data_IF_684779042023
#
_entry.id   IF_684779042023
#
_cell.length_a   1.000
_cell.length_b   1.000
_cell.length_c   1.000
_cell.angle_alpha   90.00
_cell.angle_beta   90.00
_cell.angle_gamma   90.00
#
_symmetry.space_group_name_H-M   'P 1'
#
loop_
_entity.id
_entity.type
_entity.pdbx_description
1 polymer ?
#
# COMPACT_ATOMS: atom_id res chain seq x y z
N UNK A 1 -5.06 8.90 9.54
CA UNK A 1 -5.03 7.76 8.69
C UNK A 1 -6.86 7.19 8.59
N UNK A 2 -7.57 7.54 9.63
CA UNK A 2 -9.19 7.30 9.69
C UNK A 2 -9.75 8.33 8.49
N UNK A 3 -9.63 9.36 8.85
CA UNK A 3 -10.06 10.43 8.19
C UNK A 3 -9.58 10.76 6.79
N UNK A 4 -8.38 10.15 6.44
CA UNK A 4 -7.44 9.86 4.81
C UNK A 4 -8.55 8.72 4.00
N UNK A 5 -9.51 10.12 2.77
CA UNK A 5 -10.06 9.32 1.99
C UNK A 5 -9.70 9.49 0.74
N UNK A 6 -9.71 8.54 -0.05
CA UNK A 6 -9.34 9.02 -1.27
C UNK A 6 -9.43 7.92 -2.11
N UNK A 7 -9.82 8.20 -4.00
CA UNK A 7 -10.04 7.31 -4.79
C UNK A 7 -8.81 6.26 -4.65
N UNK A 8 -7.53 6.82 -4.91
CA UNK A 8 -6.08 6.01 -5.34
C UNK A 8 -5.47 5.29 -4.09
N UNK A 9 -6.14 5.98 -2.70
CA UNK A 9 -5.34 5.35 -1.58
C UNK A 9 -6.68 4.14 -0.93
N UNK A 10 -6.00 3.21 -0.38
CA UNK A 10 -6.50 1.99 0.19
C UNK A 10 -7.30 2.24 1.59
N UNK A 11 -8.68 2.40 1.88
CA UNK A 11 -9.42 2.56 3.26
C UNK A 11 -8.98 2.09 4.32
N UNK A 12 -8.37 3.02 4.93
CA UNK A 12 -8.33 2.37 6.24
C UNK A 12 -9.62 1.65 7.01
N UNK A 13 -9.91 0.39 7.67
CA UNK A 13 -10.98 -0.55 7.94
C UNK A 13 -10.83 0.26 9.82
N UNK A 14 -9.36 -0.64 9.86
CA UNK A 14 -9.48 -0.84 11.30
C UNK A 14 -7.98 -1.73 12.04
N UNK A 15 -7.55 -1.65 13.21
CA UNK A 15 -6.36 -2.20 13.10
C UNK A 15 -6.58 -2.96 14.89
N UNK A 16 -5.78 -4.31 15.18
CA UNK A 16 -5.67 -4.98 16.39
C UNK A 16 -4.39 -4.29 16.44
N UNK A 17 -4.31 -3.81 18.37
CA UNK A 17 -3.06 -3.40 18.65
C UNK A 17 -2.87 -4.50 20.08
N UNK A 18 -3.69 -5.86 20.61
CA UNK A 18 -3.49 -6.51 20.96
C UNK A 18 -2.60 -7.37 20.96
N UNK A 19 -1.32 -7.75 21.68
CA UNK A 19 -0.36 -8.95 21.45
C UNK A 19 -1.28 -9.92 21.78
N UNK A 20 -0.68 -11.09 21.18
CA UNK A 20 0.68 -10.97 19.80
C UNK A 20 0.14 -10.93 18.59
N UNK A 21 -1.22 -10.35 18.49
CA UNK A 21 -1.67 -10.27 16.52
C UNK A 21 -1.86 -8.75 16.53
N UNK A 22 -0.82 -8.15 16.49
CA UNK A 22 -0.80 -6.51 16.38
C UNK A 22 -0.97 -6.58 14.51
N UNK A 23 -2.11 -6.13 14.13
CA UNK A 23 -2.55 -6.13 12.49
C UNK A 23 -3.35 -4.93 12.21
N UNK A 24 -3.34 -4.53 10.89
CA UNK A 24 -3.71 -3.02 10.02
C UNK A 24 -4.61 -3.70 9.02
N UNK A 25 -5.74 -3.46 9.23
CA UNK A 25 -7.00 -3.92 7.88
C UNK A 25 -7.03 -2.61 7.10
N UNK A 26 -7.20 -2.86 5.92
CA UNK A 26 -7.08 -1.65 4.97
C UNK A 26 -8.19 -2.67 3.82
N UNK A 27 -9.09 -1.95 3.06
CA UNK A 27 -9.35 -2.36 2.05
C UNK A 27 -8.84 -3.78 1.05
N UNK A 28 -9.26 -4.44 0.54
CA UNK A 28 -8.57 -5.52 0.15
C UNK A 28 -9.25 -5.12 -1.49
N UNK A 29 -7.64 -5.59 -2.28
CA UNK A 29 -7.86 -5.11 -4.00
C UNK A 29 -7.20 -6.41 -4.53
N UNK A 30 -8.64 -7.33 -5.24
CA UNK A 30 -8.21 -8.48 -5.70
C UNK A 30 -7.00 -9.03 -6.70
N UNK A 31 -6.84 -7.79 -7.31
CA UNK A 31 -5.55 -8.06 -8.03
C UNK A 31 -4.25 -8.03 -7.65
N UNK A 32 -4.21 -8.02 -6.47
CA UNK A 32 -2.94 -8.04 -5.86
C UNK A 32 -1.81 -6.53 -6.09
N UNK A 33 -1.26 -6.61 -5.90
CA UNK A 33 0.17 -5.53 -6.01
C UNK A 33 0.86 -5.30 -7.55
N UNK A 34 0.83 -3.97 -7.72
CA UNK A 34 1.43 -4.06 -9.23
C UNK A 34 2.55 -5.04 -9.50
N UNK A 35 3.63 -5.19 -8.01
CA UNK A 35 4.70 -5.95 -8.51
C UNK A 35 4.12 -7.40 -9.30
N UNK A 36 2.91 -8.40 -8.43
CA UNK A 36 1.92 -9.27 -8.71
C UNK A 36 1.78 -9.20 -10.07
N UNK A 37 1.31 -7.81 -10.52
CA UNK A 37 0.64 -7.50 -12.17
C UNK A 37 1.75 -7.60 -12.85
N UNK A 38 2.80 -7.01 -12.69
CA UNK A 38 4.42 -6.62 -13.44
C UNK A 38 4.68 -8.95 -13.63
N UNK A 39 4.84 -9.23 -13.05
CA UNK A 39 5.08 -10.57 -12.57
C UNK A 39 4.27 -11.75 -13.68
N UNK A 40 2.75 -11.29 -13.86
CA UNK A 40 1.54 -12.45 -14.11
C UNK A 40 1.78 -12.42 -15.81
N UNK A 41 2.47 -13.81 -16.33
CA UNK A 41 1.98 -13.77 -17.63
C UNK A 41 0.53 -13.75 -18.40
N UNK A 42 -0.26 -13.66 -17.59
CA UNK A 42 -1.58 -13.48 -17.76
C UNK A 42 -2.15 -12.41 -18.25
N UNK A 43 -1.84 -11.24 -17.74
CA UNK A 43 -2.22 -9.74 -17.87
C UNK A 43 -0.61 -9.28 -18.73
N UNK A 44 -1.57 -8.60 -20.22
CA UNK A 44 -0.87 -8.07 -20.72
C UNK A 44 -0.34 -6.48 -20.30
N UNK A 45 0.22 -5.72 -19.50
CA UNK A 45 0.86 -4.60 -19.11
C UNK A 45 1.21 -3.64 -20.83
N UNK A 46 0.15 -3.17 -21.74
CA UNK A 46 0.45 -2.37 -22.76
C UNK A 46 0.54 -1.22 -22.24
N UNK A 47 1.00 0.23 -23.37
CA UNK A 47 1.35 1.53 -22.82
C UNK A 47 0.37 2.43 -21.99
N UNK A 48 -0.86 1.80 -22.30
CA UNK A 48 -1.98 2.48 -22.36
C UNK A 48 -2.45 2.02 -20.27
N UNK A 49 -2.29 1.08 -20.66
CA UNK A 49 -2.61 0.47 -19.03
C UNK A 49 -1.50 0.70 -18.13
N UNK A 50 -0.02 1.03 -18.44
CA UNK A 50 0.83 1.52 -17.70
C UNK A 50 0.62 2.59 -17.64
N UNK A 51 0.09 3.63 -18.61
CA UNK A 51 0.08 4.97 -18.23
C UNK A 51 -1.32 5.23 -17.29
N UNK A 52 -2.15 4.42 -17.48
CA UNK A 52 -3.35 4.79 -16.29
C UNK A 52 -2.83 4.52 -15.10
N UNK A 53 -2.23 3.47 -14.87
CA UNK A 53 -1.04 2.75 -13.28
C UNK A 53 -0.59 3.83 -12.63
N UNK A 54 0.28 4.66 -13.91
CA UNK A 54 1.21 5.73 -13.57
C UNK A 54 0.14 6.83 -13.08
N UNK A 55 -0.76 7.37 -13.70
CA UNK A 55 -1.52 8.24 -13.44
C UNK A 55 -2.27 8.32 -12.14
N UNK A 56 -2.65 6.79 -11.67
CA UNK A 56 -3.33 6.44 -10.48
C UNK A 56 -2.50 6.63 -8.94
N UNK A 57 -0.77 6.03 -9.02
CA UNK A 57 0.08 6.06 -8.59
C UNK A 57 0.29 8.24 -8.33
N UNK A 58 0.59 8.49 -9.35
CA UNK A 58 0.77 9.94 -9.14
C UNK A 58 -0.55 10.80 -8.31
N UNK A 59 -1.83 10.65 -8.61
CA UNK A 59 -2.91 11.11 -7.91
C UNK A 59 -3.03 10.51 -6.25
N UNK A 60 -2.68 9.37 -5.92
CA UNK A 60 -2.62 9.14 -4.97
C UNK A 60 -1.40 9.72 -4.63
N UNK A 61 -0.30 9.83 -4.51
CA UNK A 61 1.07 10.52 -3.89
C UNK A 61 0.38 12.02 -3.76
N UNK A 62 -0.18 12.73 -4.91
CA UNK A 62 -0.19 14.16 -4.41
C UNK A 62 -1.13 14.64 -3.28
N UNK A 63 -2.48 13.97 -3.44
CA UNK A 63 -3.33 13.84 -2.29
C UNK A 63 -2.59 13.65 -1.17
N UNK A 64 -1.61 12.00 -0.41
CA UNK A 64 -0.48 11.91 0.10
C UNK A 64 -0.06 13.73 0.82
N UNK A 65 0.96 13.58 -0.11
CA UNK A 65 1.94 14.48 -0.12
C UNK A 65 0.61 16.15 0.64
N UNK A 66 -0.25 16.57 -0.05
CA UNK A 66 -1.01 17.43 0.59
C UNK A 66 -2.00 16.92 1.94
N UNK A 67 -2.05 15.84 2.29
CA UNK A 67 -2.58 15.89 3.44
C UNK A 67 -1.48 16.14 5.13
N UNK A 68 -2.20 15.22 6.01
CA UNK A 68 -1.30 15.35 7.35
C UNK A 68 -0.68 14.28 7.41
N UNK A 69 -0.59 12.91 6.58
CA UNK A 69 0.40 12.35 6.34
C UNK A 69 1.83 13.18 5.70
N UNK A 70 1.87 13.76 4.88
CA UNK A 70 3.44 14.46 3.93
C UNK A 70 3.64 13.55 2.94
N UNK A 71 4.50 12.56 3.42
CA UNK A 71 5.24 11.59 3.05
C UNK A 71 5.04 9.91 2.93
N UNK A 72 5.03 9.19 2.19
CA UNK A 72 4.84 7.97 1.89
C UNK A 72 5.53 6.87 2.97
N UNK A 73 6.65 7.62 3.23
CA UNK A 73 7.99 6.65 3.43
C UNK A 73 8.40 5.49 3.08
N UNK A 74 7.84 4.84 2.20
CA UNK A 74 7.96 3.47 1.93
C UNK A 74 7.34 2.56 0.75
N UNK A 75 6.96 3.47 -0.89
CA UNK A 75 6.32 3.86 -1.81
C UNK A 75 7.86 2.45 -2.59
N UNK A 76 6.34 1.69 -3.11
CA UNK A 76 7.20 0.48 -3.52
C UNK A 76 6.06 -0.12 -4.52
N UNK A 77 6.24 -0.84 -5.83
CA UNK A 77 5.39 -1.72 -6.39
C UNK A 77 4.66 -2.31 -5.72
N UNK A 78 5.28 -3.42 -4.77
CA UNK A 78 4.22 -4.16 -3.29
C UNK A 78 3.08 -3.39 -2.69
N UNK A 79 3.71 -2.19 -2.37
CA UNK A 79 2.80 -1.25 -1.50
C UNK A 79 1.24 -0.54 -2.61
N UNK A 80 1.44 -0.66 -4.10
CA UNK A 80 0.47 -0.14 -4.97
C UNK A 80 -0.18 -1.70 -5.43
N UNK A 81 -1.89 -1.57 -4.50
CA UNK A 81 -2.32 -2.42 -4.76
C UNK A 81 -3.35 -2.12 -6.33
N UNK A 82 -3.95 -3.41 -6.79
CA UNK A 82 -5.24 -2.81 -7.67
C UNK A 82 -6.38 -3.44 -7.27
N UNK A 83 -7.35 -3.08 -7.41
CA UNK A 83 -9.00 -3.42 -7.35
C UNK A 83 -9.60 -3.80 -8.47
N UNK A 84 -10.98 -4.72 -8.00
CA UNK A 84 -11.08 -4.95 -9.06
C UNK A 84 -11.81 -4.50 -10.24
N UNK A 85 -11.72 -3.01 -10.01
CA UNK A 85 -11.66 -2.48 -11.58
C UNK A 85 -10.56 -1.98 -12.36
N UNK A 86 -9.84 -2.25 -12.03
CA UNK A 86 -8.18 -1.39 -12.43
C UNK A 86 -8.12 -0.41 -11.93
N UNK A 87 -8.31 0.11 -10.47
CA UNK A 87 -7.83 1.65 -10.54
C UNK A 87 -6.71 0.94 -9.45
N UNK A 88 -5.56 1.36 -9.28
CA UNK A 88 -4.91 1.55 -8.33
C UNK A 88 -4.82 2.44 -7.26
N UNK A 89 -4.53 1.97 -6.02
CA UNK A 89 -4.37 2.25 -4.57
C UNK A 89 -3.08 1.80 -3.94
N UNK A 90 -2.92 3.59 -3.43
CA UNK A 90 -1.27 3.26 -2.46
C UNK A 90 -1.52 2.50 -1.26
N UNK A 91 -1.28 1.81 -0.56
CA UNK A 91 -1.16 0.86 0.43
C UNK A 91 0.08 1.53 1.43
N UNK A 92 -0.26 0.95 2.89
CA UNK A 92 0.98 1.11 3.76
C UNK A 92 1.32 2.20 3.80
N UNK A 93 1.00 3.18 3.68
CA UNK A 93 1.05 5.46 4.16
C UNK A 93 1.06 5.09 5.79
N UNK A 94 1.43 6.15 6.47
CA UNK A 94 1.29 6.78 7.57
C UNK A 94 1.74 5.63 8.58
N UNK A 95 2.29 4.24 8.41
CA UNK A 95 3.01 3.16 9.29
C UNK A 95 4.12 3.78 10.08
N UNK A 96 4.61 4.68 9.95
CA UNK A 96 6.26 4.76 9.97
C UNK A 96 6.29 5.00 11.83
N UNK A 97 5.56 5.19 12.30
CA UNK A 97 5.50 5.29 14.09
C UNK A 97 5.93 3.60 14.38
N UNK A 98 4.37 2.85 13.54
CA UNK A 98 4.65 1.45 13.93
C UNK A 98 5.65 0.40 13.49
N UNK A 99 6.31 0.96 12.38
CA UNK A 99 7.80 0.57 11.40
C UNK A 99 8.72 0.48 12.76
N UNK A 100 8.99 1.88 13.44
CA UNK A 100 9.33 2.35 14.07
C UNK A 100 9.90 1.39 16.01
N UNK A 101 8.39 1.69 16.18
CA UNK A 101 8.20 0.28 17.32
C UNK A 101 8.84 -1.20 17.40
N UNK A 102 9.08 -1.43 16.26
CA UNK A 102 10.00 -2.79 16.43
C UNK A 102 11.63 -2.59 16.37
N UNK A 103 11.83 -2.27 17.73
CA UNK A 103 12.96 -2.30 18.58
C UNK A 103 13.78 -3.69 18.10
N UNK A 104 15.27 -3.73 18.21
CA UNK A 104 16.00 -5.01 17.38
C UNK A 104 16.43 -6.13 17.68
N UNK A 105 15.51 -6.57 18.67
CA UNK A 105 15.80 -7.99 18.82
C UNK A 105 15.54 -9.20 18.26
N UNK A 106 14.54 -8.85 16.91
CA UNK A 106 14.14 -9.67 16.47
C UNK A 106 14.81 -10.30 14.81
N UNK A 107 16.29 -9.56 15.23
CA UNK A 107 17.12 -9.54 14.05
C UNK A 107 18.13 -11.23 14.32
N UNK A 108 17.55 -12.29 14.87
CA UNK A 108 18.21 -13.72 14.88
C UNK A 108 16.47 -14.48 14.49
N UNK A 109 15.91 -13.92 14.06
CA UNK A 109 14.38 -15.25 14.08
C UNK A 109 14.68 -15.38 12.59
N UNK A 110 14.93 -14.73 11.66
CA UNK A 110 15.30 -15.17 10.43
C UNK A 110 16.32 -16.60 9.81
N UNK A 111 17.06 -16.97 11.06
CA UNK A 111 18.15 -18.32 10.38
C UNK A 111 17.76 -19.51 12.06
N UNK A 112 16.77 -19.96 11.39
CA UNK A 112 16.45 -20.58 12.59
C UNK A 112 15.93 -22.03 11.13
#
# INVERSE_FOLDING_TARGET
MRDVQNEHLTRFIGSCIDPPNMCIITEYCPRGSLQDLMESDSITLDWMFRYSLINDIVKGMLFLHNSVIVSHGNLKSSNCVVDSRFVLKITDYGLQSLRTASCPDDTHAYYA
#
